data_IF_384161088999
#
_entry.id   IF_384161088999
#
_cell.length_a   1.000
_cell.length_b   1.000
_cell.length_c   1.000
_cell.angle_alpha   90.00
_cell.angle_beta   90.00
_cell.angle_gamma   90.00
#
_symmetry.space_group_name_H-M   'P 1'
#
loop_
_entity.id
_entity.type
_entity.pdbx_description
1 polymer ?
#
# COMPACT_ATOMS: atom_id res chain seq x y z
N UNK A 1 2.37 25.30 1.13
CA UNK A 1 0.56 24.60 0.92
C UNK A 1 -0.19 24.07 2.06
N UNK A 2 -1.34 24.30 2.55
CA UNK A 2 -1.61 23.31 3.45
C UNK A 2 -2.91 22.38 2.90
N UNK A 3 -2.80 20.96 3.10
CA UNK A 3 -3.16 19.99 3.16
C UNK A 3 -3.63 19.49 4.13
N UNK A 4 -4.85 19.52 4.21
CA UNK A 4 -6.07 18.23 5.64
C UNK A 4 -6.17 17.15 4.64
N UNK A 5 -5.49 15.95 4.84
CA UNK A 5 -5.13 14.78 4.42
C UNK A 5 -6.19 13.71 5.30
N UNK A 6 -7.88 13.42 4.85
CA UNK A 6 -8.07 12.37 5.80
C UNK A 6 -8.28 10.99 4.87
N UNK A 7 -7.81 10.41 4.98
CA UNK A 7 -7.39 8.47 4.35
C UNK A 7 -8.64 8.10 4.67
N UNK A 8 -9.04 7.02 3.79
CA UNK A 8 -10.61 6.33 4.53
C UNK A 8 -10.12 4.82 4.47
N UNK A 9 -10.98 4.45 4.92
CA UNK A 9 -10.71 2.66 4.96
C UNK A 9 -10.64 1.91 4.19
N UNK A 10 -11.27 2.50 3.37
CA UNK A 10 -11.00 2.07 2.02
C UNK A 10 -9.26 2.00 0.85
N UNK A 11 -9.09 3.60 1.05
CA UNK A 11 -7.69 3.23 0.68
C UNK A 11 -6.72 2.84 1.19
N UNK A 12 -6.66 1.87 2.28
CA UNK A 12 -6.01 1.11 3.04
C UNK A 12 -6.49 -0.08 2.59
N UNK A 13 -7.44 -0.33 2.20
CA UNK A 13 -7.98 -1.77 1.67
C UNK A 13 -7.31 -1.73 0.72
N UNK A 14 -7.42 -1.02 -0.66
CA UNK A 14 -7.01 -0.48 -1.77
C UNK A 14 -5.34 -0.72 -2.23
N UNK A 15 -4.45 -0.48 -0.91
CA UNK A 15 -3.43 0.03 -0.69
C UNK A 15 -2.55 -1.76 -0.43
N UNK A 16 -3.64 -2.11 0.60
CA UNK A 16 -3.36 -3.63 1.48
C UNK A 16 -3.33 -4.56 0.10
N UNK A 17 -4.45 -4.79 -0.84
CA UNK A 17 -4.77 -5.25 -1.67
C UNK A 17 -3.26 -5.09 -2.92
N UNK A 18 -3.20 -3.42 -3.27
CA UNK A 18 -1.88 -3.63 -4.11
C UNK A 18 -0.52 -4.16 -3.66
N UNK A 19 -0.26 -4.08 -2.01
CA UNK A 19 0.67 -4.97 -1.46
C UNK A 19 0.64 -6.05 -1.71
N UNK A 20 -0.69 -6.98 -1.44
CA UNK A 20 -0.70 -8.14 -1.60
C UNK A 20 0.08 -9.10 -2.67
N UNK A 21 -0.36 -8.21 -4.02
CA UNK A 21 -0.15 -8.31 -5.23
C UNK A 21 1.72 -8.17 -5.63
N UNK A 22 1.89 -7.39 -5.03
CA UNK A 22 3.18 -6.72 -5.35
C UNK A 22 4.47 -7.66 -3.78
N UNK A 23 3.59 -8.48 -2.71
CA UNK A 23 4.63 -8.74 -1.86
C UNK A 23 5.38 -10.10 -2.32
N UNK A 24 6.35 -10.17 -2.75
CA UNK A 24 7.03 -11.30 -2.90
C UNK A 24 6.50 -12.65 -1.69
N UNK A 25 6.67 -11.90 -0.57
CA UNK A 25 6.45 -13.49 0.13
C UNK A 25 4.97 -13.80 0.38
N UNK A 26 3.98 -13.00 -0.07
CA UNK A 26 2.47 -13.39 -0.27
C UNK A 26 2.48 -14.63 -1.75
N UNK A 27 3.28 -13.73 -2.32
CA UNK A 27 2.97 -14.55 -4.05
C UNK A 27 3.55 -15.83 -3.39
N UNK A 28 4.70 -16.01 -2.67
CA UNK A 28 5.24 -16.89 -2.61
C UNK A 28 4.40 -17.83 -2.02
N UNK A 29 3.59 -17.49 -1.09
CA UNK A 29 2.97 -18.65 -0.17
C UNK A 29 1.73 -18.95 -1.52
N UNK A 30 1.42 -18.14 -2.03
CA UNK A 30 0.37 -18.60 -2.99
C UNK A 30 0.96 -19.70 -4.03
N UNK A 31 2.23 -19.30 -4.84
CA UNK A 31 2.93 -20.51 -5.73
C UNK A 31 2.98 -21.56 -4.81
N UNK A 32 3.28 -21.29 -3.25
CA UNK A 32 3.51 -22.61 -2.49
C UNK A 32 2.37 -23.66 -2.64
N UNK A 33 1.56 -23.07 -2.23
CA UNK A 33 -0.31 -23.37 -2.21
C UNK A 33 -1.23 -24.31 -3.51
N UNK A 34 -0.59 -23.37 -4.96
CA UNK A 34 -0.74 -24.17 -5.97
C UNK A 34 0.04 -25.34 -6.32
N UNK A 35 1.51 -25.31 -6.24
CA UNK A 35 2.17 -26.67 -6.11
C UNK A 35 1.81 -27.87 -5.24
N UNK A 36 1.10 -27.53 -4.01
CA UNK A 36 0.37 -28.57 -3.20
C UNK A 36 -1.06 -28.86 -3.55
N UNK A 37 -1.41 -28.25 -4.30
CA UNK A 37 -2.86 -28.83 -4.68
C UNK A 37 -2.18 -29.46 -6.42
N UNK A 38 -1.42 -29.14 -6.81
CA UNK A 38 -0.74 -30.30 -8.26
C UNK A 38 -0.34 -31.22 -7.32
N UNK A 39 0.50 -31.26 -6.80
CA UNK A 39 0.68 -32.57 -5.72
C UNK A 39 -0.35 -33.53 -5.57
N UNK A 40 -1.25 -32.77 -5.00
CA UNK A 40 -2.73 -33.27 -4.25
C UNK A 40 -3.30 -34.20 -5.88
N UNK A 41 -3.90 -32.93 -6.67
CA UNK A 41 -3.89 -34.21 -7.90
C UNK A 41 -3.00 -35.01 -8.19
N UNK A 42 -2.15 -34.77 -8.50
CA UNK A 42 -1.14 -35.91 -8.75
C UNK A 42 -0.81 -37.35 -8.21
N UNK A 43 -0.92 -37.49 -6.67
CA UNK A 43 -1.24 -37.99 -6.00
C UNK A 43 -2.70 -39.31 -5.99
N UNK A 44 -3.47 -37.91 -6.39
CA UNK A 44 -5.38 -38.84 -6.58
C UNK A 44 -5.35 -39.77 -8.01
N UNK A 45 -4.34 -39.06 -9.06
CA UNK A 45 -3.83 -40.45 -9.91
C UNK A 45 -2.77 -41.09 -9.85
N UNK A 46 -2.23 -41.40 -8.78
CA UNK A 46 -1.36 -42.49 -8.12
C UNK A 46 -2.02 -43.44 -7.32
N UNK A 47 -3.70 -43.27 -7.02
CA UNK A 47 -4.23 -43.95 -6.12
C UNK A 47 -3.85 -44.03 -4.63
N UNK A 48 -3.14 -42.61 -4.54
CA UNK A 48 -2.90 -42.87 -3.09
C UNK A 48 -4.52 -42.68 -1.99
N UNK A 49 -4.01 -42.37 -0.61
CA UNK A 49 -5.28 -42.69 0.23
C UNK A 49 -5.42 -41.47 0.35
N UNK A 50 -6.86 -41.65 0.28
CA UNK A 50 -8.10 -40.21 0.84
C UNK A 50 -7.61 -39.67 2.07
N UNK A 51 -7.13 -39.87 3.05
CA UNK A 51 -6.53 -39.26 3.59
C UNK A 51 -5.18 -38.26 3.31
N UNK A 52 -4.41 -38.84 3.03
CA UNK A 52 -3.08 -37.74 2.50
C UNK A 52 -3.78 -36.74 1.31
N UNK A 53 -4.99 -36.69 0.37
CA UNK A 53 -5.52 -36.07 -0.41
C UNK A 53 -5.90 -35.13 0.93
N UNK A 54 -6.87 -34.87 1.73
CA UNK A 54 -7.46 -34.39 2.63
C UNK A 54 -6.12 -33.63 3.47
N UNK A 55 -5.31 -33.97 4.00
CA UNK A 55 -3.98 -33.41 4.55
C UNK A 55 -3.03 -32.26 3.47
N UNK A 56 -2.98 -32.56 2.24
CA UNK A 56 -2.42 -31.70 1.13
C UNK A 56 -3.72 -30.90 0.68
N UNK A 57 -4.42 -31.25 0.95
CA UNK A 57 -5.70 -29.80 0.79
C UNK A 57 -5.76 -28.88 2.01
N UNK A 58 -5.91 -28.99 3.18
CA UNK A 58 -5.82 -28.64 3.93
C UNK A 58 -4.87 -27.00 3.78
N UNK A 59 -3.53 -27.06 3.45
CA UNK A 59 -2.67 -26.39 3.99
C UNK A 59 -3.10 -25.10 2.92
N UNK A 60 -3.45 -25.58 1.44
CA UNK A 60 -3.60 -24.26 0.29
C UNK A 60 -5.35 -23.67 0.83
N UNK A 61 -6.37 -24.83 1.21
CA UNK A 61 -7.41 -23.99 1.57
C UNK A 61 -7.16 -23.11 2.79
N UNK A 62 -6.38 -23.93 4.00
CA UNK A 62 -6.18 -22.61 5.28
C UNK A 62 -5.56 -21.36 4.72
N UNK A 63 -4.49 -21.52 3.55
CA UNK A 63 -3.92 -20.08 3.43
C UNK A 63 -4.45 -19.34 2.78
N UNK A 64 -6.02 -19.95 2.09
CA UNK A 64 -6.70 -19.30 1.02
C UNK A 64 -7.59 -18.29 1.93
N UNK A 65 -7.78 -18.76 3.04
CA UNK A 65 -8.79 -18.01 3.71
C UNK A 65 -8.71 -16.93 4.79
N UNK A 66 -7.39 -18.02 5.16
CA UNK A 66 -6.45 -17.28 6.50
C UNK A 66 -5.97 -15.84 6.04
N UNK A 67 -5.42 -15.78 4.71
CA UNK A 67 -4.30 -14.62 4.90
C UNK A 67 -5.28 -13.13 4.81
N UNK A 68 -6.59 -13.62 3.53
CA UNK A 68 -7.29 -12.27 3.40
C UNK A 68 -7.67 -11.74 4.70
N UNK A 69 -8.41 -12.97 5.84
CA UNK A 69 -8.68 -12.43 7.41
C UNK A 69 -7.59 -11.86 8.05
N UNK A 70 -6.65 -12.28 8.05
CA UNK A 70 -5.50 -11.66 8.64
C UNK A 70 -4.93 -9.94 7.80
N UNK A 71 -5.96 -9.49 6.68
CA UNK A 71 -5.02 -8.55 6.19
C UNK A 71 -6.68 -7.26 6.43
N UNK A 72 -8.12 -8.25 6.84
CA UNK A 72 -8.79 -7.14 6.88
C UNK A 72 -9.17 -7.04 8.54
N UNK A 73 -8.20 -8.30 9.42
CA UNK A 73 -8.03 -7.98 11.10
C UNK A 73 -6.79 -6.81 11.21
N UNK A 74 -5.67 -6.68 10.44
CA UNK A 74 -4.77 -6.18 10.40
C UNK A 74 -5.38 -4.43 10.16
N UNK A 75 -5.65 -4.66 9.14
CA UNK A 75 -6.60 -3.08 8.38
C UNK A 75 -6.93 -2.25 9.76
N UNK A 76 -8.28 -3.80 10.07
CA UNK A 76 -9.48 -2.93 11.13
C UNK A 76 -8.76 -3.04 12.52
N UNK A 77 -7.80 -3.48 13.34
CA UNK A 77 -6.73 -3.18 14.25
C UNK A 77 -5.91 -1.96 13.80
N UNK A 78 -5.19 -1.32 12.88
CA UNK A 78 -4.39 -0.37 13.29
C UNK A 78 -5.93 1.08 12.77
N UNK A 79 -6.73 0.21 12.05
CA UNK A 79 -8.15 2.07 11.94
C UNK A 79 -8.46 1.87 13.45
N UNK A 80 -8.53 1.06 14.51
CA UNK A 80 -9.50 0.94 15.51
C UNK A 80 -7.99 1.75 16.64
N UNK A 81 -6.72 1.43 16.46
CA UNK A 81 -5.54 1.74 17.62
C UNK A 81 -4.83 2.59 17.51
N UNK A 82 -5.29 3.31 15.65
CA UNK A 82 -3.98 4.30 15.43
C UNK A 82 -4.72 5.14 13.99
N UNK A 83 -6.42 5.29 14.26
CA UNK A 83 -7.45 6.07 13.37
C UNK A 83 -6.93 7.19 13.35
N UNK A 84 -6.51 8.25 14.88
CA UNK A 84 -6.42 9.58 14.62
C UNK A 84 -4.79 9.42 14.14
N UNK A 85 -3.63 8.71 14.34
CA UNK A 85 -2.23 8.88 14.07
C UNK A 85 -1.94 8.67 11.99
N UNK A 86 -2.76 7.68 12.20
CA UNK A 86 -2.53 7.20 10.41
C UNK A 86 -3.48 7.85 9.36
N UNK A 87 -4.47 8.35 10.09
CA UNK A 87 -5.52 8.77 8.52
C UNK A 87 -5.83 10.26 9.14
N UNK A 88 -5.81 11.26 9.81
CA UNK A 88 -5.66 12.44 9.84
C UNK A 88 -3.73 12.76 9.84
N UNK A 89 -3.98 13.57 8.36
CA UNK A 89 -2.12 14.12 8.13
C UNK A 89 -1.94 15.24 7.71
N UNK A 90 -2.04 16.72 8.41
CA UNK A 90 -1.88 17.98 8.13
C UNK A 90 -0.47 17.82 7.24
N UNK A 91 -0.80 17.99 5.50
CA UNK A 91 0.84 18.31 4.98
C UNK A 91 0.64 19.66 4.42
N UNK A 92 2.10 20.07 4.96
CA UNK A 92 2.11 21.71 4.28
C UNK A 92 3.60 21.59 3.51
N UNK A 93 3.33 21.58 2.21
CA UNK A 93 4.21 21.88 1.56
C UNK A 93 4.95 22.73 1.55
N UNK A 94 6.30 22.74 1.79
CA UNK A 94 7.33 24.10 1.39
C UNK A 94 8.65 23.86 0.60
N UNK A 95 9.13 24.86 0.31
CA UNK A 95 10.71 25.18 -0.59
C UNK A 95 11.24 24.20 0.05
N UNK A 96 11.60 23.99 1.63
CA UNK A 96 12.42 23.12 2.04
C UNK A 96 11.83 20.83 2.15
N UNK A 97 10.83 21.02 2.23
CA UNK A 97 10.20 19.67 1.86
C UNK A 97 8.78 19.88 2.14
N UNK A 98 8.39 18.38 2.56
CA UNK A 98 7.02 17.93 2.98
C UNK A 98 6.76 18.02 4.02
N UNK A 99 6.00 18.90 5.62
CA UNK A 99 5.68 18.54 6.84
C UNK A 99 4.75 17.71 6.59
N UNK A 100 4.67 16.94 7.56
CA UNK A 100 3.64 15.77 7.65
C UNK A 100 3.38 16.17 9.35
N UNK A 101 2.44 16.72 9.62
CA UNK A 101 1.78 17.03 11.06
C UNK A 101 0.43 16.34 11.23
N UNK A 102 0.40 15.77 12.70
CA UNK A 102 -0.78 15.24 13.36
C UNK A 102 -0.63 15.60 14.58
N UNK A 103 -1.73 15.19 15.31
CA UNK A 103 -1.52 15.41 16.95
C UNK A 103 -0.78 14.45 17.43
N UNK A 104 -0.31 13.36 16.85
CA UNK A 104 0.65 12.46 17.91
C UNK A 104 2.24 12.72 17.32
N UNK A 105 2.41 13.70 15.64
CA UNK A 105 3.89 13.44 15.12
C UNK A 105 3.61 14.63 14.65
N UNK A 106 5.05 15.28 13.87
CA UNK A 106 5.54 16.12 13.26
C UNK A 106 6.92 15.60 13.01
N UNK A 107 6.65 15.87 11.54
CA UNK A 107 8.00 15.45 10.66
C UNK A 107 7.78 16.28 8.94
N UNK A 108 9.54 16.77 9.30
CA UNK A 108 9.75 17.69 7.75
C UNK A 108 10.56 16.61 6.63
N UNK A 109 10.09 16.07 5.98
CA UNK A 109 10.40 15.36 4.82
C UNK A 109 10.93 16.00 4.08
N UNK A 110 12.28 16.20 3.52
CA UNK A 110 13.29 17.16 2.82
C UNK A 110 13.67 16.55 1.42
N UNK A 111 13.18 17.14 0.31
CA UNK A 111 13.06 17.28 -0.69
C UNK A 111 13.95 16.24 -1.41
N UNK A 112 15.41 16.69 -0.74
CA UNK A 112 16.18 15.18 -1.23
C UNK A 112 16.12 14.06 -0.65
N UNK A 113 15.17 13.79 0.51
CA UNK A 113 15.08 12.45 0.70
C UNK A 113 14.26 11.45 -0.20
N UNK A 114 13.33 12.26 -1.17
CA UNK A 114 12.48 11.94 -1.75
C UNK A 114 13.16 11.49 -2.97
N UNK A 115 13.02 10.10 -3.04
CA UNK A 115 13.55 9.32 -4.48
C UNK A 115 12.68 9.28 -5.63
N UNK A 116 11.00 9.28 -5.96
CA UNK A 116 10.63 9.49 -6.86
C UNK A 116 9.74 10.08 -6.47
N UNK A 117 8.26 10.27 -7.27
CA UNK A 117 7.21 11.08 -7.37
C UNK A 117 6.51 10.32 -8.32
N UNK A 118 5.39 9.67 -8.43
CA UNK A 118 4.50 8.79 -9.45
C UNK A 118 3.37 9.45 -8.91
N UNK A 119 2.36 10.25 -10.18
CA UNK A 119 1.38 10.50 -10.45
C UNK A 119 0.77 9.03 -10.51
N UNK A 120 -0.99 8.99 -9.94
CA UNK A 120 -1.64 8.08 -10.05
C UNK A 120 -3.05 8.63 -10.34
N UNK A 121 -3.85 7.82 -11.30
CA UNK A 121 -5.98 8.47 -11.42
C UNK A 121 -6.00 9.09 -9.83
N UNK A 122 -5.73 8.48 -8.56
CA UNK A 122 -6.40 9.07 -7.60
C UNK A 122 -5.63 9.78 -6.68
N UNK A 123 -4.38 9.65 -6.62
CA UNK A 123 -3.18 10.26 -5.77
C UNK A 123 -1.69 10.77 -6.22
N UNK A 124 -0.93 11.60 -5.68
CA UNK A 124 0.34 11.33 -6.13
C UNK A 124 1.33 10.63 -4.68
N UNK A 125 2.01 9.61 -5.09
CA UNK A 125 2.88 8.80 -4.10
C UNK A 125 4.05 9.45 -4.29
N UNK A 126 4.77 9.71 -2.74
CA UNK A 126 5.87 9.99 -2.83
C UNK A 126 6.82 8.94 -1.91
N UNK A 127 8.09 8.44 -3.21
CA UNK A 127 8.57 7.71 -2.26
C UNK A 127 10.00 8.45 -1.55
N UNK A 128 10.22 7.62 -0.39
CA UNK A 128 11.14 7.97 0.24
C UNK A 128 12.39 7.13 0.36
N UNK A 129 11.84 5.91 0.03
CA UNK A 129 12.48 4.51 -0.19
C UNK A 129 11.89 3.43 -0.98
N UNK A 130 12.33 2.12 -1.38
CA UNK A 130 11.62 1.31 -1.95
C UNK A 130 10.22 0.16 -1.26
N UNK A 131 10.10 0.77 0.22
CA UNK A 131 9.08 0.19 0.61
C UNK A 131 8.17 1.28 1.34
N UNK A 132 8.76 2.41 1.21
CA UNK A 132 8.02 3.09 1.92
C UNK A 132 7.28 4.87 1.37
N UNK A 133 6.14 4.71 1.03
CA UNK A 133 5.83 5.61 0.14
C UNK A 133 4.68 6.90 0.64
N UNK A 134 4.42 7.93 1.00
CA UNK A 134 3.57 9.05 1.39
C UNK A 134 2.64 9.03 0.07
N UNK A 135 1.22 8.65 0.70
CA UNK A 135 0.05 9.24 -0.39
C UNK A 135 -0.58 9.92 -0.03
N UNK A 136 -0.59 10.94 -1.13
CA UNK A 136 -1.56 12.46 -0.81
C UNK A 136 -2.37 11.90 -2.19
N UNK A 137 -4.19 12.02 -1.23
CA UNK A 137 -5.95 11.16 -2.18
C UNK A 137 -5.82 13.18 -2.67
N UNK A 138 -5.96 12.90 -4.36
CA UNK A 138 -6.48 14.08 -5.12
C UNK A 138 -7.69 14.22 -4.35
N UNK A 139 -8.61 13.86 -3.60
CA UNK A 139 -9.87 14.23 -3.05
C UNK A 139 -9.24 14.71 -2.17
N UNK A 140 -8.03 15.18 -1.19
CA UNK A 140 -7.76 15.86 -0.81
C UNK A 140 -7.51 17.71 -0.66
N UNK A 141 -7.52 17.54 -2.10
CA UNK A 141 -7.10 18.77 -3.03
C UNK A 141 -9.19 19.66 -3.46
N UNK A 142 -9.08 20.85 -3.01
CA UNK A 142 -10.76 21.50 -2.55
C UNK A 142 -10.57 21.92 -4.40
N UNK A 143 -9.55 21.80 -4.87
CA UNK A 143 -9.57 22.46 -6.53
C UNK A 143 -8.35 21.69 -7.49
N UNK A 144 -8.83 22.00 -8.64
CA UNK A 144 -8.07 21.46 -9.97
C UNK A 144 -6.78 22.03 -9.33
N UNK A 145 -6.82 23.48 -9.59
CA UNK A 145 -5.50 24.22 -9.69
C UNK A 145 -4.91 24.08 -8.18
N UNK A 146 -5.23 24.00 -6.97
CA UNK A 146 -4.41 23.13 -6.07
C UNK A 146 -3.41 21.82 -6.44
N UNK A 147 -4.03 21.24 -7.55
CA UNK A 147 -3.36 19.89 -8.10
C UNK A 147 -2.26 20.43 -8.95
N UNK A 148 -2.46 21.44 -9.68
CA UNK A 148 -1.65 22.10 -10.92
C UNK A 148 -0.05 23.09 -10.08
N UNK A 149 -0.76 23.15 -9.36
CA UNK A 149 0.32 24.44 -8.12
C UNK A 149 1.23 23.18 -7.65
N UNK A 150 0.77 22.06 -6.81
CA UNK A 150 1.33 20.90 -6.63
C UNK A 150 2.47 20.42 -7.29
N UNK A 151 1.57 20.09 -8.54
CA UNK A 151 2.43 19.00 -9.88
C UNK A 151 3.91 20.02 -10.51
N UNK A 152 3.40 21.56 -10.44
CA UNK A 152 4.09 22.86 -10.67
C UNK A 152 5.57 22.56 -9.80
N UNK A 153 4.90 22.60 -8.59
CA UNK A 153 6.04 22.36 -7.24
C UNK A 153 7.01 21.25 -7.67
N UNK A 154 6.72 19.94 -7.91
CA UNK A 154 7.48 18.69 -7.85
C UNK A 154 8.14 18.92 -9.43
N UNK A 155 8.27 19.65 -10.11
CA UNK A 155 8.74 19.68 -11.15
C UNK A 155 10.10 20.76 -11.15
N UNK A 156 9.66 21.94 -10.26
CA UNK A 156 10.35 22.85 -10.03
C UNK A 156 11.48 22.22 -8.92
N UNK A 157 11.24 21.22 -7.96
CA UNK A 157 11.80 20.98 -6.56
C UNK A 157 12.78 19.52 -7.59
N UNK A 158 12.17 18.74 -8.40
CA UNK A 158 12.58 17.05 -8.23
C UNK A 158 13.65 17.30 -9.33
N UNK A 159 14.01 16.66 -9.72
CA UNK A 159 14.77 15.91 -11.10
C UNK A 159 13.63 15.13 -12.13
N UNK A 160 13.77 15.00 -13.31
CA UNK A 160 13.29 14.66 -14.62
C UNK A 160 13.09 13.31 -14.38
N UNK A 161 13.99 12.89 -14.04
CA UNK A 161 14.07 11.30 -13.34
C UNK A 161 13.35 10.74 -12.54
N UNK A 162 12.90 11.60 -11.84
CA UNK A 162 12.16 10.98 -10.27
C UNK A 162 10.94 11.69 -10.48
N UNK A 163 10.44 12.01 -11.61
CA UNK A 163 9.07 12.36 -11.83
C UNK A 163 8.57 11.30 -12.81
N UNK A 164 7.27 10.79 -12.24
CA UNK A 164 6.65 9.90 -13.34
C UNK A 164 5.18 10.78 -13.22
N UNK A 165 4.86 11.55 -13.71
CA UNK A 165 3.45 12.54 -14.11
C UNK A 165 2.38 11.79 -15.71
N UNK A 166 1.65 11.25 -14.86
CA UNK A 166 0.69 10.90 -16.51
C UNK A 166 0.30 11.42 -16.46
#
# INVERSE_FOLDING_TARGET
MKLKVQLTKEDLFKYSLFNLTHSKSVLMIYVLSIFLLFLALWGFTQGESFSQIIWALYLPFASFIVVPILIVLKITFLYKKEKDRFFYKNYELNKEGVRISNDYFDSTIKWSFIKKVRETKHAFLLFIDKKQAHMIPFHSFQDKKQKEELRKMFKEVLEKDQLILQ
#
